data_IF_719966441118
#
_entry.id   IF_719966441118
#
_cell.length_a   1.000
_cell.length_b   1.000
_cell.length_c   1.000
_cell.angle_alpha   90.00
_cell.angle_beta   90.00
_cell.angle_gamma   90.00
#
_symmetry.space_group_name_H-M   'P 1'
#
loop_
_entity.id
_entity.type
_entity.pdbx_description
1 polymer ?
#
# COMPACT_ATOMS: atom_id res chain seq x y z
N UNK A 1 -9.73 -23.48 -8.97
CA UNK A 1 -9.34 -23.02 -7.98
C UNK A 1 -8.46 -23.72 -7.31
N UNK A 2 -7.69 -22.79 -6.61
CA UNK A 2 -6.41 -23.54 -5.71
C UNK A 2 -6.88 -24.14 -4.51
N UNK A 3 -7.02 -25.25 -3.65
CA UNK A 3 -7.69 -25.62 -2.95
C UNK A 3 -6.94 -24.97 -1.47
N UNK A 4 -8.33 -24.37 -1.00
CA UNK A 4 -8.26 -24.02 0.21
C UNK A 4 -7.61 -24.91 1.76
N UNK A 5 -6.45 -24.57 2.14
CA UNK A 5 -5.80 -25.35 3.37
C UNK A 5 -6.14 -24.96 4.83
N UNK A 6 -6.57 -25.78 5.67
CA UNK A 6 -7.38 -25.50 7.01
C UNK A 6 -6.14 -25.07 7.97
N UNK A 7 -5.80 -24.07 8.53
CA UNK A 7 -4.89 -24.04 9.47
C UNK A 7 -5.29 -23.69 10.83
N UNK A 8 -4.40 -23.78 11.89
CA UNK A 8 -4.60 -23.27 13.29
C UNK A 8 -4.12 -21.82 13.43
N UNK A 9 -4.66 -20.82 13.27
CA UNK A 9 -4.15 -19.40 13.89
C UNK A 9 -4.65 -18.82 14.74
N UNK A 10 -3.41 -19.09 15.90
CA UNK A 10 -3.83 -18.76 17.31
C UNK A 10 -4.68 -19.36 17.56
N UNK A 11 -5.80 -19.61 18.57
CA UNK A 11 -6.44 -20.62 18.86
C UNK A 11 -7.72 -20.83 17.92
N UNK A 12 -8.27 -20.02 16.52
CA UNK A 12 -9.01 -20.44 15.67
C UNK A 12 -8.74 -21.22 14.37
N UNK A 13 -9.73 -22.08 13.97
CA UNK A 13 -9.37 -22.41 12.47
C UNK A 13 -9.61 -21.62 11.39
N UNK A 14 -8.93 -21.42 10.32
CA UNK A 14 -9.17 -20.74 9.48
C UNK A 14 -8.41 -21.14 8.01
N UNK A 15 -9.01 -20.54 6.76
CA UNK A 15 -8.74 -20.83 5.48
C UNK A 15 -7.33 -20.34 5.19
N UNK A 16 -6.58 -21.02 4.60
CA UNK A 16 -5.01 -20.01 3.96
C UNK A 16 -4.91 -20.02 2.20
N UNK A 17 -4.52 -19.16 1.81
CA UNK A 17 -4.42 -18.88 0.17
C UNK A 17 -2.88 -18.30 -0.06
N UNK A 18 -2.44 -18.42 -0.69
CA UNK A 18 -1.05 -17.89 -1.42
C UNK A 18 -1.74 -16.44 -1.36
N UNK A 19 -1.07 -15.15 -1.09
CA UNK A 19 -1.20 -14.10 -1.41
C UNK A 19 -0.01 -13.87 -3.08
N UNK A 20 0.81 -14.89 -3.50
CA UNK A 20 1.69 -14.34 -4.33
C UNK A 20 1.04 -14.26 -5.67
N UNK A 21 1.69 -12.62 -6.17
CA UNK A 21 0.91 -12.68 -7.41
C UNK A 21 -0.17 -11.71 -7.74
N UNK A 22 -1.10 -11.76 -6.27
CA UNK A 22 -2.26 -10.80 -6.04
C UNK A 22 -2.13 -9.11 -6.08
N UNK A 23 -2.61 -8.56 -6.99
CA UNK A 23 -2.49 -7.12 -7.07
C UNK A 23 -3.36 -6.61 -6.03
N UNK A 24 -3.15 -5.29 -4.94
CA UNK A 24 -3.45 -4.60 -4.52
C UNK A 24 -3.14 -3.29 -4.19
N UNK A 25 -3.69 -2.57 -3.44
CA UNK A 25 -3.21 -1.01 -3.02
C UNK A 25 -3.06 -1.30 -1.68
N UNK A 26 -1.85 -0.15 -1.52
CA UNK A 26 -1.89 0.16 0.21
C UNK A 26 -2.37 1.76 0.43
N UNK A 27 -3.60 1.10 1.68
CA UNK A 27 -4.06 2.19 1.79
C UNK A 27 -4.21 2.49 3.28
N UNK A 28 -4.34 4.39 3.63
CA UNK A 28 -4.12 4.44 5.02
C UNK A 28 -5.68 4.74 5.01
N UNK A 29 -5.99 3.98 6.04
CA UNK A 29 -6.94 4.68 6.76
C UNK A 29 -7.93 5.59 7.28
N UNK A 30 -9.42 6.13 8.01
CA UNK A 30 -9.36 7.30 8.43
C UNK A 30 -8.61 7.39 9.75
N UNK A 31 -8.74 5.99 10.74
CA UNK A 31 -7.94 6.11 11.86
C UNK A 31 -6.53 6.45 11.78
N UNK A 32 -5.64 6.29 10.48
CA UNK A 32 -4.46 5.87 10.02
C UNK A 32 -3.60 4.55 10.21
N UNK A 33 -4.62 3.62 10.15
CA UNK A 33 -4.46 2.23 9.93
C UNK A 33 -3.49 2.46 8.34
N UNK A 34 -2.92 1.38 8.05
CA UNK A 34 -2.36 0.81 7.02
C UNK A 34 -2.77 -0.27 6.28
N UNK A 35 -3.25 -0.55 5.44
CA UNK A 35 -3.75 -2.12 5.12
C UNK A 35 -3.89 -2.04 3.73
N UNK A 36 -3.87 -3.47 3.19
CA UNK A 36 -3.19 -3.70 2.42
C UNK A 36 -5.23 -4.09 1.02
N UNK A 37 -5.57 -3.25 0.28
CA UNK A 37 -6.47 -3.84 0.13
C UNK A 37 -6.47 -4.31 -1.59
N UNK A 38 -7.47 -5.51 -1.36
CA UNK A 38 -8.05 -5.97 -2.83
C UNK A 38 -9.35 -5.65 -3.51
N UNK A 39 -9.57 -5.25 -4.68
CA UNK A 39 -10.79 -4.66 -5.56
C UNK A 39 -11.02 -6.21 -6.23
N UNK A 40 -11.75 -6.44 -6.27
CA UNK A 40 -12.72 -8.03 -6.87
C UNK A 40 -13.81 -7.68 -8.02
N UNK A 41 -13.99 -5.85 -7.69
CA UNK A 41 -15.28 -5.17 -8.70
C UNK A 41 -14.60 -3.70 -8.48
N UNK A 42 -15.56 -2.87 -9.53
CA UNK A 42 -15.16 -1.32 -8.62
C UNK A 42 -15.87 -1.25 -7.57
N UNK A 43 -16.60 -1.88 -7.04
CA UNK A 43 -17.56 -1.65 -5.88
C UNK A 43 -17.32 -2.43 -4.52
N UNK A 44 -16.97 -3.46 -4.87
CA UNK A 44 -16.36 -4.62 -3.75
C UNK A 44 -15.07 -4.54 -3.39
N UNK A 45 -14.42 -4.53 -2.15
CA UNK A 45 -13.18 -4.90 -2.27
C UNK A 45 -12.92 -5.77 -0.62
N UNK A 46 -11.92 -6.40 -0.45
CA UNK A 46 -11.25 -6.79 0.66
C UNK A 46 -10.32 -6.08 1.34
N UNK A 47 -10.26 -5.55 2.77
CA UNK A 47 -9.04 -4.74 3.13
C UNK A 47 -8.23 -5.83 4.34
N UNK A 48 -7.38 -6.20 4.13
CA UNK A 48 -6.46 -6.81 4.78
C UNK A 48 -5.50 -6.05 5.98
N UNK A 49 -5.52 -6.80 7.25
CA UNK A 49 -4.67 -6.03 8.35
C UNK A 49 -3.25 -6.70 7.79
N UNK A 50 -2.47 -5.69 8.03
CA UNK A 50 -0.59 -6.21 7.34
C UNK A 50 -0.30 -6.65 9.14
N UNK A 51 0.26 -7.85 9.02
CA UNK A 51 0.81 -8.53 10.24
C UNK A 51 1.94 -8.93 9.94
N UNK A 52 2.71 -8.88 8.71
CA UNK A 52 3.87 -8.90 8.39
C UNK A 52 5.11 -8.21 8.45
N UNK A 53 6.11 -8.30 9.50
CA UNK A 53 7.12 -7.30 9.86
C UNK A 53 7.47 -6.69 9.23
N UNK A 54 8.11 -7.35 7.24
CA UNK A 54 8.47 -6.83 6.75
C UNK A 54 8.28 -7.20 5.21
N UNK A 55 6.94 -6.69 4.39
CA UNK A 55 6.34 -6.64 3.78
C UNK A 55 7.20 -6.15 2.28
N UNK A 56 7.71 -6.85 1.54
CA UNK A 56 8.21 -6.00 0.52
C UNK A 56 6.96 -6.00 -0.94
N UNK A 57 7.11 -4.46 -1.26
CA UNK A 57 6.66 -4.02 -2.25
C UNK A 57 7.10 -3.07 -2.96
N UNK A 58 6.22 -3.49 -4.41
CA UNK A 58 6.88 -2.37 -5.63
C UNK A 58 5.85 -1.74 -5.89
N UNK A 59 6.37 -0.07 -5.94
CA UNK A 59 5.15 0.87 -6.66
C UNK A 59 5.19 0.76 -7.88
N UNK A 60 4.20 0.58 -8.65
CA UNK A 60 3.84 0.62 -9.94
C UNK A 60 4.21 1.96 -10.63
N UNK A 61 4.85 2.08 -12.35
CA UNK A 61 5.62 3.23 -12.66
C UNK A 61 4.35 3.99 -12.68
N UNK A 62 3.14 4.03 -13.07
CA UNK A 62 1.86 5.03 -13.26
C UNK A 62 1.20 5.34 -11.76
N UNK A 63 1.53 5.27 -10.63
CA UNK A 63 1.18 5.66 -9.51
C UNK A 63 1.02 6.63 -8.68
N UNK A 64 1.85 7.58 -9.47
CA UNK A 64 2.28 8.80 -9.44
C UNK A 64 2.55 9.43 -8.00
N UNK A 65 3.19 8.33 -7.17
CA UNK A 65 3.96 8.58 -6.38
C UNK A 65 5.45 9.16 -5.85
N UNK A 66 6.04 9.94 -5.45
CA UNK A 66 7.27 10.21 -4.94
C UNK A 66 7.67 10.24 -3.80
N UNK A 67 8.97 10.48 -3.29
CA UNK A 67 9.76 10.55 -2.09
C UNK A 67 10.25 11.77 -1.67
N UNK A 68 9.91 11.97 -0.73
CA UNK A 68 10.12 13.34 -0.19
C UNK A 68 10.99 13.19 1.12
N UNK A 69 12.05 14.46 1.53
CA UNK A 69 12.52 14.72 2.49
C UNK A 69 12.11 15.91 3.11
N UNK A 70 11.57 15.95 4.15
CA UNK A 70 11.06 17.31 4.74
C UNK A 70 11.28 16.84 6.18
N UNK A 71 12.50 18.13 6.41
CA UNK A 71 12.51 18.27 8.08
C UNK A 71 13.86 17.26 8.45
N UNK A 72 14.07 16.25 7.52
CA UNK A 72 14.86 14.91 8.24
C UNK A 72 14.07 13.65 8.16
N UNK A 73 12.84 14.38 7.83
CA UNK A 73 11.63 12.39 7.82
C UNK A 73 11.52 12.35 6.44
N UNK A 74 11.69 11.16 5.94
CA UNK A 74 11.67 10.23 4.65
C UNK A 74 9.80 10.27 4.78
N UNK A 75 9.20 10.90 3.41
CA UNK A 75 7.96 10.42 3.00
C UNK A 75 7.39 10.26 2.10
N UNK A 76 6.95 9.36 1.67
CA UNK A 76 5.89 8.27 0.33
C UNK A 76 4.51 8.75 0.29
N UNK A 77 4.69 9.93 -0.89
CA UNK A 77 3.29 10.82 -1.15
C UNK A 77 2.62 11.12 -2.41
N UNK A 78 1.98 11.58 -2.67
CA UNK A 78 1.66 11.68 -4.20
C UNK A 78 2.74 12.46 -4.91
N UNK A 79 2.91 12.23 -6.18
CA UNK A 79 4.03 13.53 -6.92
C UNK A 79 3.66 14.75 -6.74
N UNK A 80 4.75 15.52 -7.05
CA UNK A 80 4.51 16.96 -7.09
C UNK A 80 3.37 17.79 -7.65
N UNK A 81 3.30 16.45 -9.14
CA UNK A 81 1.88 17.57 -9.68
C UNK A 81 0.68 17.28 -9.32
N UNK A 82 0.81 15.81 -8.82
CA UNK A 82 -0.84 15.81 -8.33
C UNK A 82 -1.51 16.44 -6.93
N UNK A 83 0.02 17.04 -5.84
CA UNK A 83 0.04 17.46 -5.21
C UNK A 83 -0.20 19.32 -5.51
N UNK A 84 -0.03 19.42 -6.48
CA UNK A 84 0.23 20.98 -7.51
C UNK A 84 1.49 21.94 -6.83
N UNK A 85 2.45 20.94 -6.60
CA UNK A 85 3.56 21.57 -6.02
C UNK A 85 4.34 22.28 -7.22
N UNK A 86 5.11 23.36 -6.95
CA UNK A 86 5.86 24.33 -7.62
C UNK A 86 7.65 24.13 -7.65
N UNK A 87 8.15 24.01 -8.91
CA UNK A 87 10.02 23.92 -8.93
C UNK A 87 9.89 24.95 -8.59
N UNK A 88 10.68 25.58 -7.45
CA UNK A 88 11.67 26.66 -6.75
C UNK A 88 12.78 26.23 -7.32
N UNK A 89 12.83 26.90 -8.87
CA UNK A 89 14.50 27.27 -9.07
C UNK A 89 15.59 28.32 -8.54
N UNK A 90 16.11 28.29 -7.98
CA UNK A 90 17.06 28.90 -7.34
C UNK A 90 17.72 29.78 -8.84
N UNK A 91 17.82 31.69 -8.61
CA UNK A 91 18.07 32.09 -9.50
C UNK A 91 19.60 32.11 -8.83
N UNK A 92 20.73 31.66 -10.10
CA UNK A 92 21.80 32.18 -9.82
C UNK A 92 22.44 33.72 -9.83
N UNK A 93 22.09 34.26 -8.73
CA UNK A 93 22.95 35.35 -8.76
C UNK A 93 24.44 35.10 -8.45
#
# INVERSE_FOLDING_TARGET
MAASSRYLYGRQTTEVQSAAGVRGVLIRTFDGATMFRVYHDREHFTDYEIRHDDLSVTIAADELAAFYKLNGRDVLDHSPEVLGLEVIRNSSA
#
